data_IF_562888570519
#
_entry.id   IF_562888570519
#
_cell.length_a   1.000
_cell.length_b   1.000
_cell.length_c   1.000
_cell.angle_alpha   90.00
_cell.angle_beta   90.00
_cell.angle_gamma   90.00
#
_symmetry.space_group_name_H-M   'P 1'
#
loop_
_entity.id
_entity.type
_entity.pdbx_description
1 polymer ?
#
# COMPACT_ATOMS: atom_id res chain seq x y z
N UNK A 1 -4.94 -1.05 5.71
CA UNK A 1 -6.39 -0.61 7.09
C UNK A 1 -7.15 0.22 6.34
N UNK A 2 -6.81 1.20 5.55
CA UNK A 2 -7.77 2.33 5.08
C UNK A 2 -8.98 1.53 4.11
N UNK A 3 -8.42 0.51 3.06
CA UNK A 3 -8.99 -0.17 1.90
C UNK A 3 -10.34 -1.07 2.94
N UNK A 4 -10.30 -1.44 4.08
CA UNK A 4 -10.76 -2.20 5.02
C UNK A 4 -11.83 -1.29 5.41
N UNK A 5 -11.55 -0.33 5.88
CA UNK A 5 -12.17 1.06 6.66
C UNK A 5 -13.37 1.39 5.63
N UNK A 6 -12.78 2.04 4.14
CA UNK A 6 -13.54 2.39 3.24
C UNK A 6 -14.81 1.41 2.97
N UNK A 7 -14.36 0.00 3.14
CA UNK A 7 -15.44 -1.06 2.47
C UNK A 7 -16.38 -1.21 3.87
N UNK A 8 -15.64 -0.84 4.98
CA UNK A 8 -17.06 -1.23 6.38
C UNK A 8 -17.97 0.56 6.28
N UNK A 9 -17.22 1.36 5.41
CA UNK A 9 -18.07 3.34 5.38
C UNK A 9 -18.86 2.33 4.24
N UNK A 10 -18.74 1.79 3.29
CA UNK A 10 -19.55 1.85 1.90
C UNK A 10 -20.72 1.10 2.35
N UNK A 11 -20.18 0.04 3.76
CA UNK A 11 -21.69 -1.16 3.70
C UNK A 11 -22.51 -0.30 5.10
N UNK A 12 -21.64 0.25 6.26
CA UNK A 12 -22.77 0.60 7.38
C UNK A 12 -22.59 2.39 7.09
N UNK A 13 -22.03 3.07 6.31
CA UNK A 13 -22.13 4.75 6.07
C UNK A 13 -21.51 5.17 7.20
N UNK A 14 -20.72 4.68 7.64
CA UNK A 14 -19.50 5.38 8.53
C UNK A 14 -18.39 4.83 8.62
N UNK A 15 -17.36 5.64 9.23
CA UNK A 15 -16.12 5.04 9.03
C UNK A 15 -15.87 4.23 10.18
N UNK A 16 -15.43 2.92 10.60
CA UNK A 16 -15.19 2.25 11.78
C UNK A 16 -14.36 3.56 12.62
N UNK A 17 -14.30 3.37 14.19
CA UNK A 17 -13.74 3.40 15.08
C UNK A 17 -12.18 3.20 15.87
N UNK A 18 -12.17 2.83 15.07
CA UNK A 18 -10.45 1.79 15.27
C UNK A 18 -10.51 0.52 14.37
N UNK A 19 -9.58 0.49 13.78
CA UNK A 19 -8.84 -1.04 12.84
C UNK A 19 -7.26 -1.45 13.52
N UNK A 20 -7.52 -2.62 14.24
CA UNK A 20 -6.33 -3.47 14.38
C UNK A 20 -5.40 -4.03 13.97
N UNK A 21 -4.43 -4.00 13.40
CA UNK A 21 -3.50 -5.12 13.17
C UNK A 21 -2.69 -5.77 14.34
N UNK A 22 -3.21 -7.24 14.18
CA UNK A 22 -2.64 -8.00 15.52
C UNK A 22 -1.37 -9.07 15.02
N UNK A 23 -0.46 -8.67 15.36
CA UNK A 23 0.78 -9.72 14.74
C UNK A 23 1.11 -10.86 16.08
N UNK A 24 0.36 -11.97 15.77
CA UNK A 24 -0.09 -13.02 16.43
C UNK A 24 1.53 -13.72 17.14
N UNK A 25 2.51 -13.71 16.10
CA UNK A 25 3.71 -13.84 16.68
C UNK A 25 4.47 -13.65 17.99
N UNK A 26 4.23 -12.12 17.99
CA UNK A 26 4.82 -11.50 19.33
C UNK A 26 3.71 -11.35 20.01
N UNK A 27 2.65 -11.68 20.31
CA UNK A 27 1.12 -11.06 20.66
C UNK A 27 0.97 -9.39 20.20
N UNK A 28 1.69 -8.61 19.57
CA UNK A 28 1.72 -7.22 19.25
C UNK A 28 0.49 -6.54 18.71
N UNK A 29 -0.04 -5.41 18.90
CA UNK A 29 -1.24 -5.14 18.53
C UNK A 29 -0.70 -3.88 18.13
N UNK A 30 -1.44 -3.07 17.55
CA UNK A 30 -1.01 -2.03 16.65
C UNK A 30 -2.42 -1.39 16.21
N UNK A 31 -2.81 -0.51 16.72
CA UNK A 31 -4.24 0.38 16.54
C UNK A 31 -3.81 1.23 15.78
N UNK A 32 -5.24 1.67 14.86
CA UNK A 32 -5.04 2.86 13.65
C UNK A 32 -6.43 2.72 13.79
N UNK A 33 -6.57 4.52 14.13
CA UNK A 33 -8.20 4.89 13.67
C UNK A 33 -8.13 6.15 12.87
N UNK A 34 -8.86 5.05 11.52
CA UNK A 34 -9.36 5.96 9.85
C UNK A 34 -10.17 7.13 10.28
N UNK A 35 -9.52 8.28 9.36
CA UNK A 35 -10.14 9.71 9.14
C UNK A 35 -10.86 9.52 7.91
N UNK A 36 -11.26 10.45 8.07
CA UNK A 36 -12.12 10.91 6.44
C UNK A 36 -10.62 11.01 5.89
N UNK A 37 -9.73 12.03 6.03
CA UNK A 37 -8.25 13.17 5.43
C UNK A 37 -7.80 11.32 5.26
N UNK A 38 -7.30 10.46 6.13
CA UNK A 38 -6.70 9.54 5.84
C UNK A 38 -7.31 8.41 4.60
N UNK A 39 -8.34 7.93 4.74
CA UNK A 39 -8.80 7.47 4.06
C UNK A 39 -9.08 8.33 2.42
N UNK A 40 -9.74 9.65 2.10
CA UNK A 40 -9.39 10.21 1.05
C UNK A 40 -7.92 10.55 0.50
N UNK A 41 -6.91 10.25 1.57
CA UNK A 41 -5.76 10.62 1.05
C UNK A 41 -5.45 8.82 0.50
N UNK A 42 -5.60 7.80 0.98
CA UNK A 42 -5.71 6.58 0.66
C UNK A 42 -6.35 6.42 -0.88
N UNK A 43 -7.59 6.85 -1.55
CA UNK A 43 -8.34 6.38 -1.93
C UNK A 43 -7.62 7.30 -3.46
N UNK A 44 -7.25 8.35 -3.50
CA UNK A 44 -6.50 9.30 -4.44
C UNK A 44 -5.27 8.32 -5.03
N UNK A 45 -4.34 7.78 -3.99
CA UNK A 45 -3.31 6.91 -4.10
C UNK A 45 -3.96 5.45 -5.17
N UNK A 46 -4.41 5.11 -4.29
CA UNK A 46 -5.02 3.94 -4.94
C UNK A 46 -6.02 4.06 -6.74
N UNK A 47 -6.43 5.16 -6.52
CA UNK A 47 -6.99 5.93 -8.61
C UNK A 47 -5.87 5.84 -9.13
N UNK A 48 -4.40 6.62 -8.43
CA UNK A 48 -3.64 6.67 -9.22
C UNK A 48 -3.09 5.15 -9.87
N UNK A 49 -3.27 4.08 -8.62
CA UNK A 49 -2.41 2.57 -9.34
C UNK A 49 -3.38 2.27 -9.96
N UNK A 50 -4.80 2.29 -10.33
CA UNK A 50 -6.12 1.77 -10.61
C UNK A 50 -4.91 1.94 -12.18
N UNK A 51 -5.18 3.27 -12.36
CA UNK A 51 -5.14 3.61 -13.91
C UNK A 51 -3.89 3.53 -14.32
N UNK A 52 -2.72 3.16 -13.91
CA UNK A 52 -1.57 3.12 -14.49
C UNK A 52 -1.61 1.14 -14.41
N UNK A 53 -1.94 0.09 -13.53
CA UNK A 53 -2.78 -0.88 -14.33
C UNK A 53 -3.42 -0.76 -15.54
N UNK A 54 -4.72 0.20 -15.34
CA UNK A 54 -5.42 -0.44 -17.02
C UNK A 54 -4.57 0.15 -17.92
N UNK A 55 -3.49 1.24 -17.85
CA UNK A 55 -2.79 1.53 -18.90
C UNK A 55 -1.21 1.03 -19.37
N UNK A 56 -1.48 -0.41 -18.21
CA UNK A 56 -0.05 -1.08 -18.27
C UNK A 56 1.21 -0.38 -17.79
N UNK A 57 1.19 0.64 -17.37
CA UNK A 57 2.28 1.31 -17.18
C UNK A 57 2.97 1.05 -15.14
N UNK A 58 4.21 0.01 -15.93
CA UNK A 58 4.80 -0.56 -14.17
C UNK A 58 5.94 -0.21 -14.12
N UNK A 59 6.37 1.22 -14.12
CA UNK A 59 7.49 1.79 -13.88
C UNK A 59 8.56 1.34 -12.86
N UNK A 60 9.30 0.88 -12.61
CA UNK A 60 10.26 0.61 -11.45
C UNK A 60 9.97 1.91 -10.48
N UNK A 61 10.15 1.40 -9.27
CA UNK A 61 10.30 2.81 -7.76
C UNK A 61 11.37 2.16 -7.25
N UNK A 62 13.11 2.12 -7.86
CA UNK A 62 14.06 1.53 -7.25
C UNK A 62 13.98 2.42 -5.85
N UNK A 63 14.21 1.87 -4.92
CA UNK A 63 14.42 1.77 -3.33
C UNK A 63 15.34 0.66 -2.33
N UNK A 64 16.21 0.68 -1.94
CA UNK A 64 17.41 -0.05 -1.42
C UNK A 64 16.60 -1.35 -0.49
N UNK A 65 15.78 -1.14 0.52
CA UNK A 65 15.12 -1.65 1.03
C UNK A 65 13.60 -3.14 0.48
N UNK A 66 13.37 -1.87 -0.66
CA UNK A 66 12.16 -2.67 -1.54
C UNK A 66 13.02 -3.66 -2.32
N UNK A 67 13.91 -3.08 -3.17
CA UNK A 67 14.46 -3.75 -4.55
C UNK A 67 15.36 -5.03 -3.22
N UNK A 68 16.15 -4.99 -2.98
CA UNK A 68 16.93 -6.14 -1.81
C UNK A 68 16.12 -7.53 -1.90
N UNK A 69 15.06 -7.33 -1.76
CA UNK A 69 13.85 -8.47 -0.98
C UNK A 69 12.74 -8.55 -2.24
N UNK A 70 12.80 -7.83 -3.26
CA UNK A 70 11.86 -7.82 -4.92
C UNK A 70 12.29 -9.28 -5.32
N UNK A 71 11.34 -10.21 -5.38
CA UNK A 71 11.05 -11.60 -6.27
C UNK A 71 11.01 -11.15 -7.80
N UNK A 72 10.09 -10.03 -7.98
CA UNK A 72 11.03 -9.12 -9.61
C UNK A 72 12.14 -9.22 -10.10
N UNK A 73 12.92 -9.21 -9.38
CA UNK A 73 14.43 -8.15 -9.56
C UNK A 73 15.11 -8.73 -10.48
N UNK A 74 15.01 -9.78 -11.15
CA UNK A 74 15.66 -10.37 -12.28
C UNK A 74 14.58 -10.20 -13.56
N UNK A 75 13.61 -9.79 -13.49
CA UNK A 75 12.73 -8.81 -14.41
C UNK A 75 12.45 -7.33 -14.51
N UNK A 76 13.48 -7.07 -13.41
CA UNK A 76 13.76 -5.29 -13.32
C UNK A 76 14.54 -5.04 -14.10
N UNK A 77 14.17 -4.15 -15.23
CA UNK A 77 15.19 -3.39 -16.23
C UNK A 77 15.99 -2.01 -15.36
N UNK A 78 15.13 -1.52 -14.51
CA UNK A 78 15.77 -0.38 -13.30
C UNK A 78 16.86 -1.38 -12.68
N UNK A 79 16.72 -2.87 -12.14
CA UNK A 79 18.08 -3.49 -11.37
C UNK A 79 19.13 -3.52 -12.42
N UNK A 80 18.92 -4.31 -13.76
CA UNK A 80 20.29 -4.03 -14.70
C UNK A 80 20.83 -3.09 -15.35
N UNK A 81 19.74 -2.02 -15.29
CA UNK A 81 20.65 -0.13 -15.27
C UNK A 81 21.26 -0.28 -14.15
N UNK A 82 21.44 -0.39 -13.30
CA UNK A 82 22.05 0.05 -11.74
C UNK A 82 21.46 0.84 -11.09
N UNK A 83 20.27 1.25 -11.01
CA UNK A 83 19.10 2.14 -10.36
C UNK A 83 18.88 1.88 -8.90
N UNK A 84 19.59 1.09 -8.28
CA UNK A 84 19.11 0.71 -6.91
C UNK A 84 20.08 2.09 -6.23
N UNK A 85 18.98 3.26 -6.04
CA UNK A 85 19.46 4.49 -4.55
C UNK A 85 19.54 3.90 -3.89
N UNK A 86 20.63 4.62 -2.78
CA UNK A 86 20.37 4.38 -1.37
C UNK A 86 19.85 5.12 -0.10
#
# INVERSE_FOLDING_TARGET
>A
LNLYAMAVKELYGTLPERATLFYLKDNKVVDYGPTEDSVGAFIQSLEQMIARIETGEFPAQPDYRRCGWCPYGDLCRSREEGGVRE
#
